data_IF_736293618662
#
_entry.id   IF_736293618662
#
_cell.length_a   1.000
_cell.length_b   1.000
_cell.length_c   1.000
_cell.angle_alpha   90.00
_cell.angle_beta   90.00
_cell.angle_gamma   90.00
#
_symmetry.space_group_name_H-M   'P 1'
#
loop_
_entity.id
_entity.type
_entity.pdbx_description
1 polymer ?
#
# COMPACT_ATOMS: atom_id res chain seq x y z
N UNK A 1 11.01 7.88 -11.40
CA UNK A 1 10.57 6.26 -11.05
C UNK A 1 9.16 6.59 -10.48
N UNK A 2 8.46 5.23 -10.50
CA UNK A 2 7.32 4.99 -10.81
C UNK A 2 6.81 4.51 -9.55
N UNK A 3 6.11 5.16 -8.83
CA UNK A 3 6.08 5.35 -7.37
C UNK A 3 4.96 4.00 -7.13
N UNK A 4 4.24 3.46 -8.16
CA UNK A 4 3.90 2.13 -8.29
C UNK A 4 4.70 1.31 -7.98
N UNK A 5 5.96 1.47 -8.37
CA UNK A 5 7.12 -0.05 -8.55
C UNK A 5 7.64 -0.01 -7.14
N UNK A 6 7.92 1.30 -6.33
CA UNK A 6 8.02 1.41 -5.00
C UNK A 6 7.19 0.69 -4.30
N UNK A 7 6.12 1.09 -4.05
CA UNK A 7 4.89 0.88 -3.26
C UNK A 7 4.97 -1.03 -3.21
N UNK A 8 4.89 -1.63 -4.23
CA UNK A 8 5.05 -2.67 -5.13
C UNK A 8 6.27 -3.89 -4.61
N UNK A 9 7.38 -3.25 -4.61
CA UNK A 9 8.52 -4.13 -3.90
C UNK A 9 8.94 -3.67 -2.51
N UNK A 10 8.18 -2.39 -2.01
CA UNK A 10 7.87 -2.53 -0.46
C UNK A 10 6.81 -3.39 0.09
N UNK A 11 6.24 -3.64 -0.50
CA UNK A 11 5.17 -4.68 0.54
C UNK A 11 5.36 -5.60 0.15
N UNK A 12 6.03 -6.13 -1.24
CA UNK A 12 6.77 -7.47 -1.55
C UNK A 12 7.47 -8.02 -0.31
N UNK A 13 9.02 -7.19 0.06
CA UNK A 13 9.61 -7.14 0.95
C UNK A 13 8.81 -7.36 2.31
N UNK A 14 7.67 -6.36 2.33
CA UNK A 14 7.38 -6.70 4.13
C UNK A 14 6.12 -7.86 4.06
N UNK A 15 6.33 -8.89 2.74
CA UNK A 15 5.64 -10.06 2.62
C UNK A 15 3.78 -9.98 2.97
N UNK A 16 3.40 -8.77 2.49
CA UNK A 16 2.36 -8.55 1.98
C UNK A 16 1.63 -8.82 0.87
N UNK A 17 2.18 -8.71 -0.12
CA UNK A 17 2.04 -8.78 -1.79
C UNK A 17 3.10 -9.75 -2.08
N UNK A 18 2.76 -11.28 -2.66
CA UNK A 18 3.74 -11.55 -3.78
C UNK A 18 3.82 -11.64 -5.53
N UNK A 19 2.83 -11.06 -5.77
CA UNK A 19 2.94 -11.03 -7.11
C UNK A 19 1.95 -9.04 -7.27
N UNK A 20 1.82 -9.15 -8.67
CA UNK A 20 1.16 -7.60 -8.97
C UNK A 20 -0.96 -7.94 -8.44
N UNK A 21 -0.90 -9.23 -8.54
CA UNK A 21 -2.46 -9.99 -8.54
C UNK A 21 -3.13 -9.46 -6.87
N UNK A 22 -1.96 -9.55 -6.33
CA UNK A 22 -2.08 -9.36 -4.44
C UNK A 22 -2.41 -8.23 -4.53
N UNK A 23 -1.70 -7.25 -5.25
CA UNK A 23 -1.71 -5.38 -5.18
C UNK A 23 -2.61 -4.90 -5.83
N UNK A 24 -3.38 -5.69 -6.82
CA UNK A 24 -4.56 -5.13 -6.96
C UNK A 24 -5.99 -5.19 -6.40
N UNK A 25 -5.69 -6.87 -5.74
CA UNK A 25 -6.42 -7.11 -4.63
C UNK A 25 -6.69 -6.04 -3.19
N UNK A 26 -5.74 -5.45 -2.77
CA UNK A 26 -5.36 -4.83 -1.90
C UNK A 26 -5.73 -3.21 -2.03
N UNK A 27 -5.82 -2.76 -3.86
CA UNK A 27 -6.35 -1.60 -4.17
C UNK A 27 -7.96 -1.99 -4.26
N UNK A 28 -8.80 -3.52 -3.82
CA UNK A 28 -10.01 -3.45 -4.04
C UNK A 28 -10.51 -3.61 -5.54
N UNK A 29 -9.80 -4.00 -6.41
CA UNK A 29 -9.43 -3.92 -7.55
C UNK A 29 -9.31 -5.65 -8.34
N UNK A 30 -9.84 -5.83 -9.79
CA UNK A 30 -9.56 -7.27 -10.15
C UNK A 30 -8.42 -7.48 -10.51
N UNK A 31 -7.62 -8.93 -10.38
CA UNK A 31 -6.75 -9.45 -10.36
C UNK A 31 -5.54 -8.45 -11.62
N UNK A 32 -5.57 -8.36 -12.54
CA UNK A 32 -5.58 -7.63 -13.61
C UNK A 32 -5.11 -6.08 -13.76
N UNK A 33 -5.89 -5.51 -12.72
CA UNK A 33 -6.08 -4.13 -12.84
C UNK A 33 -4.38 -3.04 -13.08
N UNK A 34 -3.58 -3.75 -11.26
CA UNK A 34 -1.88 -3.23 -11.88
C UNK A 34 -1.44 -3.65 -12.93
N UNK A 35 -1.38 -4.51 -13.28
CA UNK A 35 -0.64 -5.03 -14.86
C UNK A 35 -1.12 -4.34 -15.97
N UNK A 36 -2.58 -3.98 -15.73
CA UNK A 36 -2.76 -3.30 -16.75
C UNK A 36 -2.77 -1.92 -17.10
N UNK A 37 -2.47 -0.79 -15.63
CA UNK A 37 -2.48 0.31 -15.31
C UNK A 37 -1.08 0.83 -16.12
N UNK A 38 0.09 -0.24 -15.48
CA UNK A 38 1.60 -0.39 -15.53
C UNK A 38 1.55 -0.36 -17.26
N UNK A 39 0.86 -1.22 -17.88
CA UNK A 39 1.11 -1.66 -19.17
C UNK A 39 0.12 -0.46 -20.10
N UNK A 40 -0.48 0.13 -19.89
CA UNK A 40 -1.31 1.65 -20.19
C UNK A 40 -0.11 2.96 -19.70
N UNK A 41 1.19 3.05 -18.71
CA UNK A 41 1.42 4.06 -18.44
C UNK A 41 0.80 5.08 -17.38
N UNK A 42 -0.55 4.39 -16.77
CA UNK A 42 -1.05 5.05 -16.16
C UNK A 42 -0.78 4.73 -14.63
N UNK A 43 -1.31 5.57 -13.76
CA UNK A 43 -1.55 5.54 -11.95
C UNK A 43 -2.92 4.87 -11.74
N UNK A 44 -2.83 4.05 -10.72
CA UNK A 44 -3.76 3.56 -10.04
C UNK A 44 -4.61 5.10 -9.59
N UNK A 45 -6.13 4.92 -9.76
CA UNK A 45 -7.05 6.07 -10.00
C UNK A 45 -7.04 5.83 -8.28
N UNK A 46 -7.76 7.37 -7.92
CA UNK A 46 -7.79 7.93 -6.44
C UNK A 46 -8.39 6.69 -5.50
N UNK A 47 -9.77 6.30 -6.60
CA UNK A 47 -10.10 4.93 -5.45
C UNK A 47 -9.52 3.84 -5.09
N UNK A 48 -8.29 3.11 -6.23
CA UNK A 48 -7.41 2.46 -5.93
C UNK A 48 -6.72 2.36 -4.45
N UNK A 49 -6.07 3.81 -4.69
CA UNK A 49 -4.86 4.39 -3.64
C UNK A 49 -5.73 4.12 -2.39
N UNK A 50 -7.04 4.64 -2.25
CA UNK A 50 -7.35 4.95 -1.13
C UNK A 50 -8.06 3.52 -0.39
N UNK A 51 -7.90 2.71 -1.03
CA UNK A 51 -8.55 1.82 -0.42
C UNK A 51 -7.14 0.64 -0.18
N UNK A 52 -5.93 0.80 -0.99
CA UNK A 52 -4.86 0.11 -0.95
C UNK A 52 -4.76 1.20 0.61
N UNK A 53 -4.12 2.39 0.82
CA UNK A 53 -4.27 3.15 2.10
C UNK A 53 -4.77 2.59 2.94
N UNK A 54 -5.89 2.12 2.91
CA UNK A 54 -7.32 1.22 4.43
C UNK A 54 -6.54 0.33 4.29
N UNK A 55 -6.41 -0.31 3.77
CA UNK A 55 -5.94 -1.62 4.13
C UNK A 55 -4.66 -1.99 4.27
N UNK A 56 -3.86 -1.25 4.02
CA UNK A 56 -2.34 -1.14 4.68
C UNK A 56 -2.75 -0.51 6.26
N UNK A 57 -3.27 0.35 6.40
CA UNK A 57 -3.60 0.69 7.71
C UNK A 57 -4.31 -0.52 8.68
N UNK A 58 -5.31 -1.20 8.13
CA UNK A 58 -5.83 -2.36 8.70
C UNK A 58 -4.58 -3.52 9.26
N UNK A 59 -3.74 -3.50 8.00
CA UNK A 59 -2.57 -4.80 8.08
C UNK A 59 -1.38 -4.30 9.24
N UNK A 60 -1.13 -3.16 9.25
CA UNK A 60 -0.64 -2.16 10.36
C UNK A 60 -0.51 -2.41 11.30
N UNK A 61 -2.01 -2.13 12.35
CA UNK A 61 -2.98 -2.15 13.07
C UNK A 61 -2.78 -3.67 13.63
N UNK A 62 -3.36 -4.96 12.77
CA UNK A 62 -2.90 -5.83 13.28
C UNK A 62 -1.88 -6.09 13.51
N UNK A 63 -0.59 -5.61 13.04
CA UNK A 63 1.06 -6.17 13.49
C UNK A 63 1.18 -5.62 14.98
N UNK A 64 0.53 -4.41 15.17
CA UNK A 64 0.81 -3.43 16.08
C UNK A 64 0.64 -4.04 17.09
N UNK A 65 -0.82 -4.80 17.13
CA UNK A 65 -1.55 -5.12 18.34
C UNK A 65 -0.82 -6.31 18.85
N UNK A 66 -0.76 -7.28 17.57
CA UNK A 66 0.07 -8.51 17.74
C UNK A 66 2.02 -8.19 18.67
N UNK A 67 2.31 -7.10 18.35
CA UNK A 67 3.47 -6.54 18.92
C UNK A 67 2.97 -5.91 20.47
N UNK A 68 2.08 -5.09 20.91
CA UNK A 68 1.72 -4.63 21.87
C UNK A 68 1.46 -6.08 22.85
N UNK A 69 0.99 -7.02 22.41
CA UNK A 69 0.42 -8.63 23.02
C UNK A 69 2.05 -9.25 23.18
N UNK A 70 2.88 -8.65 22.98
CA UNK A 70 3.95 -9.64 23.08
C UNK A 70 3.93 -11.49 22.33
N UNK A 71 3.08 -11.27 21.60
CA UNK A 71 3.20 -12.72 20.91
C UNK A 71 3.63 -12.30 19.62
N UNK A 72 4.99 -13.33 19.12
CA UNK A 72 6.09 -13.87 18.66
C UNK A 72 6.53 -12.23 18.02
N UNK A 73 7.04 -11.67 18.85
CA UNK A 73 8.02 -10.42 18.83
C UNK A 73 9.14 -10.79 17.87
N UNK A 74 9.11 -10.71 15.96
CA UNK A 74 10.45 -11.20 15.54
C UNK A 74 10.61 -10.18 14.94
N UNK A 75 12.33 -10.22 14.70
CA UNK A 75 12.59 -8.64 13.77
C UNK A 75 11.74 -8.75 12.55
N UNK A 76 11.41 -9.51 12.21
CA UNK A 76 11.14 -9.42 10.73
C UNK A 76 9.37 -8.78 10.58
N UNK A 77 8.89 -9.09 11.71
CA UNK A 77 7.24 -8.32 11.81
C UNK A 77 7.63 -6.85 12.65
N UNK A 78 8.48 -6.24 12.87
CA UNK A 78 9.31 -4.87 13.33
C UNK A 78 9.52 -4.42 11.72
N UNK A 79 10.26 -5.16 11.37
CA UNK A 79 10.50 -4.81 9.75
C UNK A 79 9.29 -4.32 8.70
N UNK A 80 8.28 -5.62 8.82
CA UNK A 80 7.11 -5.26 8.41
C UNK A 80 6.28 -4.07 8.22
N UNK A 81 6.30 -3.93 10.13
CA UNK A 81 5.60 -2.88 10.16
C UNK A 81 5.95 -1.59 10.11
N UNK A 82 7.40 -1.58 10.25
CA UNK A 82 7.90 -0.26 9.19
C UNK A 82 7.72 0.00 8.10
N UNK A 83 8.13 -0.75 7.15
CA UNK A 83 7.63 -0.81 5.90
C UNK A 83 6.40 -0.22 5.53
N UNK A 84 5.50 -0.88 6.50
CA UNK A 84 3.78 -0.75 6.16
C UNK A 84 3.99 0.59 6.05
N UNK A 85 3.82 1.11 7.77
CA UNK A 85 4.16 2.51 8.04
C UNK A 85 4.27 3.39 6.90
N UNK A 86 5.59 3.15 6.51
CA UNK A 86 6.29 4.08 5.40
C UNK A 86 5.24 4.18 4.22
N UNK A 87 4.84 3.09 3.66
CA UNK A 87 4.08 3.45 2.47
C UNK A 87 2.87 4.10 2.65
N UNK A 88 2.56 3.57 3.46
CA UNK A 88 0.87 4.20 4.08
C UNK A 88 1.30 5.47 3.97
N UNK A 89 2.03 6.32 4.77
CA UNK A 89 2.21 7.14 5.14
C UNK A 89 2.37 8.05 3.31
N UNK A 90 3.01 7.18 2.59
CA UNK A 90 3.62 8.35 1.41
C UNK A 90 2.29 8.38 0.42
N UNK A 91 1.61 6.92 0.63
CA UNK A 91 0.09 7.03 0.00
C UNK A 91 -0.72 8.34 0.50
N UNK A 92 -0.64 8.38 1.71
CA UNK A 92 -1.63 9.62 2.15
C UNK A 92 -1.07 10.83 2.04
N UNK A 93 -0.39 11.09 1.94
CA UNK A 93 0.23 12.31 1.67
C UNK A 93 -0.13 12.90 0.18
N UNK A 94 0.27 11.45 -0.58
CA UNK A 94 0.08 11.39 -2.03
C UNK A 94 -1.52 11.97 -2.29
N UNK A 95 -2.47 11.17 -1.77
CA UNK A 95 -3.51 11.53 -1.87
C UNK A 95 -4.02 12.93 -1.74
N UNK A 96 -3.55 13.16 -0.50
CA UNK A 96 -3.98 14.44 0.13
C UNK A 96 -3.18 15.66 -0.66
N UNK A 97 -2.10 15.55 -1.12
CA UNK A 97 -1.97 16.40 -2.52
C UNK A 97 -2.75 16.46 -3.70
N UNK A 98 -3.20 15.16 -4.23
CA UNK A 98 -4.34 15.17 -5.27
C UNK A 98 -5.44 15.90 -5.00
N UNK A 99 -6.37 15.40 -3.39
CA UNK A 99 -6.97 16.07 -3.16
C UNK A 99 -7.02 17.34 -3.35
N UNK A 100 -5.56 17.91 -2.88
CA UNK A 100 -6.04 19.62 -2.98
C UNK A 100 -5.90 20.11 -4.13
N UNK A 101 -5.10 19.36 -5.43
CA UNK A 101 -4.98 20.04 -6.23
C UNK A 101 -6.36 19.88 -7.03
N UNK A 102 -7.13 18.90 -6.81
CA UNK A 102 -8.48 18.84 -7.26
C UNK A 102 -9.68 20.04 -7.02
N UNK A 103 -9.48 20.83 -5.48
CA UNK A 103 -10.50 21.61 -5.40
C UNK A 103 -10.43 23.68 -6.30
N UNK A 104 -9.11 23.15 -6.94
CA UNK A 104 -8.86 24.78 -7.51
C UNK A 104 -9.65 24.56 -9.07
N UNK A 105 -10.57 24.05 -9.19
CA UNK A 105 -10.87 23.72 -10.51
C UNK A 105 -12.05 24.86 -10.45
#
# INVERSE_FOLDING_TARGET
MNDLDWIYENLREAGLVQNQNDLSHLCGMDDSYISSRKAKGKEPSLEAMAHLAFNLEAELQALEDTIRYGEDLTADRLVAASIIYDVKNHIFADLKAKCRGGRHE
#
